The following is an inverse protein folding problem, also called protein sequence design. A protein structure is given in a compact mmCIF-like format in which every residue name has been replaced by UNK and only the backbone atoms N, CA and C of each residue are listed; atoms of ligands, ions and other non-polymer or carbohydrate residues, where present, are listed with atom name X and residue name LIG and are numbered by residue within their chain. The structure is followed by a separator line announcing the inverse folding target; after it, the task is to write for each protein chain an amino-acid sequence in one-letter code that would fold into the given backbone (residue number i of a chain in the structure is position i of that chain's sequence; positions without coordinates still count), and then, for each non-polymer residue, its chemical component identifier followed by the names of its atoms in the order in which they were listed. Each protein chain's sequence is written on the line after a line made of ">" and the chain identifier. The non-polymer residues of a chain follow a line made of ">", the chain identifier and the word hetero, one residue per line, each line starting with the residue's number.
data_IF_366549126696
#
_entry.id   IF_366549126696
#
_cell.length_a   1.000
_cell.length_b   1.000
_cell.length_c   1.000
_cell.angle_alpha   90.00
_cell.angle_beta   90.00
_cell.angle_gamma   90.00
#
_symmetry.space_group_name_H-M   'P 1'
#
loop_
_entity.id
_entity.type
_entity.pdbx_description
1 polymer ?
2 non-polymer ?
#
# COMPACT_ATOMS: atom_id res chain seq x y z
N UNK A 1 0.73 -22.89 13.86
CA UNK A 1 0.46 -21.86 12.87
C UNK A 1 -0.26 -22.43 11.65
N UNK A 2 -1.09 -21.62 11.00
CA UNK A 2 -1.77 -22.07 9.76
C UNK A 2 -1.20 -21.25 8.60
N UNK A 3 -0.72 -21.92 7.56
CA UNK A 3 -0.04 -21.19 6.45
C UNK A 3 -0.90 -21.32 5.20
N UNK A 4 -1.18 -20.19 4.53
CA UNK A 4 -2.13 -20.20 3.39
C UNK A 4 -1.43 -19.87 2.06
N UNK A 5 -1.71 -20.66 1.02
CA UNK A 5 -1.06 -20.45 -0.29
C UNK A 5 -2.13 -20.08 -1.31
N UNK A 6 -1.88 -19.00 -2.07
CA UNK A 6 -2.84 -18.63 -3.15
C UNK A 6 -2.11 -18.66 -4.51
N UNK A 7 -2.69 -19.33 -5.49
CA UNK A 7 -2.07 -19.45 -6.84
C UNK A 7 -2.97 -18.76 -7.85
N UNK A 8 -2.42 -17.85 -8.65
CA UNK A 8 -3.22 -17.22 -9.73
C UNK A 8 -2.57 -17.51 -11.08
N UNK A 9 -3.34 -18.02 -12.04
CA UNK A 9 -2.79 -18.29 -13.40
C UNK A 9 -3.56 -17.44 -14.40
N UNK A 10 -2.86 -16.65 -15.21
CA UNK A 10 -3.56 -15.89 -16.28
C UNK A 10 -2.93 -16.20 -17.64
N UNK A 11 -3.73 -16.56 -18.64
CA UNK A 11 -3.19 -16.78 -20.00
C UNK A 11 -3.93 -15.87 -20.98
N UNK A 12 -3.18 -15.21 -21.87
CA UNK A 12 -3.82 -14.37 -22.91
C UNK A 12 -3.63 -15.09 -24.25
N UNK A 13 -4.71 -15.30 -25.04
CA UNK A 13 -4.62 -16.05 -26.29
C UNK A 13 -3.29 -15.94 -27.01
N UNK B 1 0.20 -14.30 -26.99
CA UNK B 1 0.20 -15.44 -26.08
C UNK B 1 0.83 -15.05 -24.74
N UNK B 2 0.57 -13.82 -24.30
CA UNK B 2 1.19 -13.33 -23.03
C UNK B 2 0.67 -14.17 -21.86
N UNK B 3 1.56 -14.49 -20.91
CA UNK B 3 1.11 -15.22 -19.69
C UNK B 3 1.47 -14.42 -18.45
N UNK B 4 0.51 -14.25 -17.54
CA UNK B 4 0.84 -13.59 -16.24
C UNK B 4 0.57 -14.62 -15.13
N UNK B 5 1.54 -14.87 -14.26
CA UNK B 5 1.27 -15.78 -13.12
C UNK B 5 1.57 -15.09 -11.81
N UNK B 6 0.65 -15.15 -10.85
CA UNK B 6 0.96 -14.61 -9.50
C UNK B 6 0.79 -15.72 -8.45
N UNK B 7 1.80 -15.97 -7.62
CA UNK B 7 1.62 -16.96 -6.51
C UNK B 7 1.95 -16.27 -5.20
N UNK B 8 1.08 -16.39 -4.19
CA UNK B 8 1.42 -15.83 -2.86
C UNK B 8 1.35 -16.94 -1.80
N UNK B 9 2.38 -17.06 -0.96
CA UNK B 9 2.31 -18.02 0.17
C UNK B 9 2.47 -17.21 1.44
N UNK B 10 1.57 -17.39 2.41
CA UNK B 10 1.63 -16.59 3.66
C UNK B 10 1.48 -17.51 4.88
N UNK B 11 2.11 -17.17 6.00
CA UNK B 11 1.90 -17.97 7.24
C UNK B 11 1.29 -17.08 8.31
N UNK B 12 0.23 -17.56 8.94
CA UNK B 12 -0.34 -16.82 10.09
C UNK B 12 -0.12 -17.68 11.34
N UNK B 13 0.51 -17.16 12.42
CA UNK B 13 0.78 -17.96 13.60
C UNK B 13 -0.25 -17.77 14.70
N UNK C 1 3.93 -12.74 -26.51
CA UNK C 1 3.90 -13.90 -25.64
C UNK C 1 4.71 -13.64 -24.38
N UNK C 2 4.78 -12.38 -23.95
CA UNK C 2 5.63 -12.03 -22.78
C UNK C 2 5.08 -12.75 -21.54
N UNK C 3 5.96 -13.25 -20.69
CA UNK C 3 5.51 -14.03 -19.51
C UNK C 3 5.90 -13.32 -18.23
N UNK C 4 4.94 -13.16 -17.31
CA UNK C 4 5.29 -12.59 -15.99
C UNK C 4 5.02 -13.65 -14.92
N UNK C 5 6.00 -13.93 -14.05
CA UNK C 5 5.78 -14.88 -12.94
C UNK C 5 5.99 -14.15 -11.63
N UNK C 6 5.03 -14.26 -10.70
CA UNK C 6 5.24 -13.64 -9.38
C UNK C 6 5.18 -14.73 -8.30
N UNK C 7 6.17 -14.78 -7.41
CA UNK C 7 6.13 -15.73 -6.26
C UNK C 7 6.23 -14.91 -5.00
N UNK C 8 5.33 -15.14 -4.03
CA UNK C 8 5.44 -14.43 -2.74
C UNK C 8 5.54 -15.45 -1.59
N UNK C 9 6.50 -15.28 -0.69
CA UNK C 9 6.57 -16.15 0.52
C UNK C 9 6.46 -15.24 1.73
N UNK C 10 5.54 -15.55 2.66
CA UNK C 10 5.45 -14.74 3.91
C UNK C 10 5.67 -15.64 5.12
N UNK C 11 6.57 -15.24 6.03
CA UNK C 11 6.76 -16.01 7.29
C UNK C 11 6.47 -15.09 8.46
N UNK C 12 5.62 -15.52 9.39
CA UNK C 12 5.37 -14.72 10.61
C UNK C 12 5.79 -15.55 11.84
N UNK C 13 6.60 -15.01 12.77
CA UNK C 13 6.97 -15.75 13.96
C UNK C 13 5.73 -16.17 14.76
N UNK D 1 10.65 -10.89 13.97
CA UNK D 1 11.60 -11.51 13.03
C UNK D 1 10.88 -12.15 11.86
N UNK D 2 9.83 -11.50 11.36
CA UNK D 2 9.07 -12.04 10.20
C UNK D 2 9.98 -12.06 8.96
N UNK D 3 9.85 -13.10 8.13
CA UNK D 3 10.67 -13.17 6.89
C UNK D 3 9.74 -13.17 5.69
N UNK D 4 9.99 -12.29 4.72
CA UNK D 4 9.18 -12.32 3.47
C UNK D 4 10.11 -12.54 2.27
N UNK D 5 9.80 -13.51 1.40
CA UNK D 5 10.61 -13.67 0.17
C UNK D 5 9.71 -13.47 -1.04
N UNK D 6 10.13 -12.61 -1.97
CA UNK D 6 9.34 -12.48 -3.23
C UNK D 6 10.23 -12.86 -4.41
N UNK D 7 9.76 -13.75 -5.29
CA UNK D 7 10.56 -14.06 -6.51
C UNK D 7 9.71 -13.65 -7.71
N UNK D 8 10.27 -12.84 -8.61
CA UNK D 8 9.52 -12.49 -9.84
C UNK D 8 10.33 -12.94 -11.07
N UNK D 9 9.68 -13.66 -12.00
CA UNK D 9 10.38 -14.02 -13.26
C UNK D 9 9.64 -13.38 -14.43
N UNK D 10 10.37 -12.68 -15.30
CA UNK D 10 9.72 -12.11 -16.50
C UNK D 10 10.38 -12.69 -17.76
N UNK D 11 9.58 -13.17 -18.70
CA UNK D 11 10.13 -13.69 -19.98
C UNK D 11 9.62 -12.81 -21.11
N UNK D 12 10.52 -12.35 -21.99
CA UNK D 12 10.07 -11.58 -23.18
C UNK D 12 10.50 -12.34 -24.43
N UNK D 13 9.60 -12.60 -25.40
CA UNK D 13 9.97 -13.26 -26.64
C UNK D 13 11.20 -12.62 -27.27
N UNK E 1 21.11 -21.17 -22.84
CA UNK E 1 20.61 -19.85 -22.47
C UNK E 1 19.63 -19.95 -21.32
N UNK E 2 19.35 -21.18 -20.86
CA UNK E 2 18.39 -21.38 -19.74
C UNK E 2 18.94 -20.74 -18.46
N UNK E 3 18.07 -20.11 -17.67
CA UNK E 3 18.52 -19.53 -16.38
C UNK E 3 17.77 -20.20 -15.24
N UNK E 4 18.50 -20.69 -14.23
CA UNK E 4 17.83 -21.28 -13.04
C UNK E 4 18.28 -20.53 -11.78
N UNK E 5 17.33 -20.07 -10.96
CA UNK E 5 17.71 -19.44 -9.65
C UNK E 5 16.99 -20.22 -8.55
N UNK E 6 17.74 -20.66 -7.53
CA UNK E 6 17.09 -21.34 -6.38
C UNK E 6 17.44 -20.59 -5.08
N UNK E 7 16.43 -20.24 -4.27
CA UNK E 7 16.72 -19.63 -2.94
C UNK E 7 15.98 -20.44 -1.87
N UNK E 8 16.69 -20.82 -0.80
CA UNK E 8 16.02 -21.52 0.32
C UNK E 8 16.17 -20.69 1.60
N UNK E 9 15.06 -20.43 2.31
CA UNK E 9 15.18 -19.72 3.61
C UNK E 9 14.59 -20.56 4.73
N UNK E 10 15.32 -20.72 5.83
CA UNK E 10 14.75 -21.41 7.02
C UNK E 10 14.82 -20.44 8.20
N UNK E 11 13.70 -20.23 8.91
CA UNK E 11 13.74 -19.37 10.12
C UNK E 11 12.90 -19.99 11.23
N UNK E 12 13.24 -19.70 12.48
CA UNK E 12 12.40 -20.18 13.61
C UNK E 12 11.81 -18.96 14.31
N UNK E 13 10.48 -18.91 14.53
CA UNK E 13 9.87 -17.81 15.26
C UNK E 13 10.71 -17.26 16.40
N UNK F 1 9.83 -21.41 -25.14
CA UNK F 1 10.42 -20.83 -23.94
C UNK F 1 9.67 -21.28 -22.69
N UNK F 2 9.67 -22.59 -22.44
CA UNK F 2 8.95 -23.14 -21.26
C UNK F 2 9.60 -22.67 -19.95
N UNK F 3 8.79 -22.37 -18.94
CA UNK F 3 9.32 -21.97 -17.61
C UNK F 3 8.81 -22.96 -16.56
N UNK F 4 9.70 -23.45 -15.70
CA UNK F 4 9.28 -24.37 -14.61
C UNK F 4 9.57 -23.74 -13.24
N UNK F 5 8.57 -23.72 -12.35
CA UNK F 5 8.80 -23.20 -10.98
C UNK F 5 8.48 -24.26 -9.94
N UNK F 6 9.38 -24.47 -8.97
CA UNK F 6 9.07 -25.40 -7.85
C UNK F 6 9.13 -24.64 -6.53
N UNK F 7 8.10 -24.74 -5.69
CA UNK F 7 8.15 -24.11 -4.34
C UNK F 7 7.92 -25.20 -3.30
N UNK F 8 8.78 -25.27 -2.27
CA UNK F 8 8.56 -26.25 -1.18
C UNK F 8 8.44 -25.51 0.17
N UNK F 9 7.41 -25.84 0.96
CA UNK F 9 7.29 -25.24 2.32
C UNK F 9 7.26 -26.36 3.37
N UNK F 10 8.06 -26.22 4.43
CA UNK F 10 8.05 -27.22 5.53
C UNK F 10 7.65 -26.55 6.86
N UNK F 11 6.73 -27.15 7.62
CA UNK F 11 6.36 -26.62 8.95
C UNK F 11 6.82 -27.63 10.00
N UNK F 12 7.54 -27.17 11.01
CA UNK F 12 7.97 -28.08 12.11
C UNK F 12 7.32 -27.60 13.42
N UNK F 13 6.67 -28.49 14.18
CA UNK F 13 6.00 -28.09 15.41
C UNK F 13 6.99 -27.73 16.50
N UNK G 1 6.73 -24.33 15.52
CA UNK G 1 6.34 -23.42 14.45
C UNK G 1 7.52 -23.10 13.54
N UNK G 2 8.54 -23.97 13.54
CA UNK G 2 9.75 -23.72 12.72
C UNK G 2 9.36 -23.71 11.24
N UNK G 3 9.96 -22.81 10.46
CA UNK G 3 9.56 -22.71 9.03
C UNK G 3 10.74 -23.01 8.13
N UNK G 4 10.54 -23.89 7.16
CA UNK G 4 11.60 -24.11 6.14
C UNK G 4 10.94 -23.82 4.79
N UNK G 5 11.50 -22.93 3.96
CA UNK G 5 10.92 -22.71 2.61
C UNK G 5 12.00 -22.91 1.55
N UNK G 6 11.67 -23.66 0.50
CA UNK G 6 12.62 -23.82 -0.63
C UNK G 6 11.96 -23.30 -1.91
N UNK G 7 12.63 -22.43 -2.66
CA UNK G 7 12.06 -22.00 -3.97
C UNK G 7 13.00 -22.42 -5.09
N UNK G 8 12.47 -23.07 -6.12
CA UNK G 8 13.30 -23.41 -7.30
C UNK G 8 12.67 -22.76 -8.54
N UNK G 9 13.45 -22.02 -9.33
CA UNK G 9 12.89 -21.49 -10.61
C UNK G 9 13.74 -22.00 -11.76
N UNK G 10 13.10 -22.57 -12.79
CA UNK G 10 13.88 -22.95 -14.00
C UNK G 10 13.25 -22.26 -15.21
N UNK G 11 14.03 -21.55 -16.02
CA UNK G 11 13.46 -21.02 -17.28
C UNK G 11 14.29 -21.54 -18.43
N UNK G 12 13.65 -22.13 -19.44
CA UNK G 12 14.42 -22.54 -20.64
C UNK G 12 13.86 -21.76 -21.84
N UNK G 13 14.69 -21.07 -22.64
CA UNK G 13 14.20 -20.39 -23.84
C UNK G 13 13.96 -21.36 -24.98
N UNK H 1 1.68 -29.25 14.76
CA UNK H 1 1.93 -30.39 13.89
C UNK H 1 2.90 -30.03 12.78
N UNK H 2 2.99 -30.89 11.77
CA UNK H 2 3.86 -30.56 10.61
C UNK H 2 3.00 -30.40 9.35
N UNK H 3 3.15 -29.29 8.65
CA UNK H 3 2.41 -29.10 7.37
C UNK H 3 3.42 -28.85 6.26
N UNK H 4 3.29 -29.58 5.15
CA UNK H 4 4.21 -29.31 4.01
C UNK H 4 3.37 -28.86 2.80
N UNK H 5 3.73 -27.73 2.19
CA UNK H 5 3.01 -27.32 0.95
C UNK H 5 4.02 -27.22 -0.18
N UNK H 6 3.73 -27.85 -1.31
CA UNK H 6 4.62 -27.69 -2.49
C UNK H 6 3.81 -27.02 -3.61
N UNK H 7 4.35 -25.95 -4.20
CA UNK H 7 3.65 -25.34 -5.37
C UNK H 7 4.56 -25.46 -6.58
N UNK H 8 4.03 -26.03 -7.66
CA UNK H 8 4.84 -26.11 -8.90
C UNK H 8 4.08 -25.38 -10.03
N UNK H 9 4.76 -24.46 -10.73
CA UNK H 9 4.10 -23.81 -11.89
C UNK H 9 4.92 -24.07 -13.15
N UNK H 10 4.27 -24.52 -14.21
CA UNK H 10 4.98 -24.71 -15.51
C UNK H 10 4.35 -23.76 -16.54
N UNK H 11 5.16 -22.99 -17.26
CA UNK H 11 4.61 -21.99 -18.20
C UNK H 11 5.03 -22.34 -19.63
N UNK H 12 4.06 -22.37 -20.55
CA UNK H 12 4.43 -22.56 -21.99
C UNK H 12 3.94 -21.34 -22.76
N UNK H 13 4.78 -20.68 -23.60
CA UNK H 13 4.32 -19.55 -24.40
C UNK H 13 3.03 -19.88 -25.15
N UNK I 1 -15.85 15.04 23.66
CA UNK I 1 -15.23 14.84 22.35
C UNK I 1 -16.24 15.01 21.22
N UNK I 2 -16.35 16.22 20.69
CA UNK I 2 -17.29 16.50 19.58
C UNK I 2 -16.50 16.89 18.34
N UNK I 3 -16.78 16.27 17.19
CA UNK I 3 -15.99 16.54 15.97
C UNK I 3 -16.88 17.12 14.90
N UNK I 4 -16.49 18.24 14.32
CA UNK I 4 -17.27 18.81 13.19
C UNK I 4 -16.35 18.87 11.96
N UNK I 5 -16.80 18.33 10.83
CA UNK I 5 -15.98 18.35 9.59
C UNK I 5 -16.76 19.04 8.48
N UNK I 6 -16.13 19.98 7.78
CA UNK I 6 -16.77 20.59 6.59
C UNK I 6 -15.92 20.25 5.36
N UNK I 7 -16.55 19.69 4.31
CA UNK I 7 -15.80 19.42 3.06
C UNK I 7 -16.44 20.20 1.94
N UNK I 8 -15.64 20.95 1.18
CA UNK I 8 -16.20 21.67 0.01
C UNK I 8 -15.48 21.18 -1.26
N UNK I 9 -16.24 20.74 -2.26
CA UNK I 9 -15.62 20.31 -3.55
C UNK I 9 -16.15 21.19 -4.65
N UNK I 10 -15.28 21.83 -5.42
CA UNK I 10 -15.76 22.61 -6.60
C UNK I 10 -15.00 22.12 -7.85
N UNK I 11 -15.74 21.78 -8.92
CA UNK I 11 -15.08 21.34 -10.18
C UNK I 11 -15.53 22.22 -11.32
N UNK I 12 -14.59 22.66 -12.16
CA UNK I 12 -14.96 23.45 -13.36
C UNK I 12 -14.79 22.54 -14.58
N UNK I 13 -15.81 22.39 -15.45
CA UNK I 13 -15.74 21.47 -16.58
C UNK I 13 -14.35 21.30 -17.20
N UNK J 1 -11.32 22.16 -16.58
CA UNK J 1 -10.86 21.04 -15.77
C UNK J 1 -10.35 21.57 -14.44
N UNK J 2 -10.47 22.89 -14.22
CA UNK J 2 -9.95 23.50 -12.98
C UNK J 2 -10.72 22.98 -11.76
N UNK J 3 -10.03 22.75 -10.65
CA UNK J 3 -10.71 22.28 -9.41
C UNK J 3 -10.39 23.20 -8.23
N UNK J 4 -11.41 23.59 -7.46
CA UNK J 4 -11.15 24.36 -6.22
C UNK J 4 -11.60 23.49 -5.04
N UNK J 5 -10.72 23.25 -4.06
CA UNK J 5 -11.09 22.34 -2.95
C UNK J 5 -10.94 23.05 -1.61
N UNK J 6 -11.94 22.95 -0.74
CA UNK J 6 -11.82 23.53 0.63
C UNK J 6 -12.02 22.43 1.68
N UNK J 7 -11.12 22.33 2.67
CA UNK J 7 -11.31 21.36 3.77
C UNK J 7 -11.41 22.14 5.06
N UNK J 8 -12.47 21.91 5.86
CA UNK J 8 -12.51 22.55 7.20
C UNK J 8 -12.72 21.47 8.27
N UNK J 9 -11.87 21.39 9.30
CA UNK J 9 -12.16 20.44 10.41
C UNK J 9 -12.20 21.21 11.72
N UNK J 10 -13.26 21.02 12.52
CA UNK J 10 -13.31 21.68 13.86
C UNK J 10 -13.46 20.58 14.93
N UNK J 11 -12.60 20.59 15.96
CA UNK J 11 -12.81 19.61 17.06
C UNK J 11 -12.96 20.32 18.40
N UNK J 12 -14.01 19.97 19.15
CA UNK J 12 -14.14 20.51 20.53
C UNK J 12 -14.31 19.31 21.48
N UNK J 13 -13.57 19.19 22.60
CA UNK J 13 -13.80 18.10 23.55
C UNK J 13 -15.12 18.35 24.26
N UNK K 1 -7.25 23.12 -16.04
CA UNK K 1 -6.98 22.14 -14.99
C UNK K 1 -6.23 22.78 -13.83
N UNK K 2 -6.35 24.10 -13.69
CA UNK K 2 -5.68 24.80 -12.56
C UNK K 2 -6.29 24.27 -11.25
N UNK K 3 -5.47 24.03 -10.24
CA UNK K 3 -6.04 23.42 -9.00
C UNK K 3 -5.84 24.35 -7.82
N UNK K 4 -6.91 24.58 -7.07
CA UNK K 4 -6.78 25.39 -5.83
C UNK K 4 -7.11 24.47 -4.65
N UNK K 5 -6.23 24.40 -3.66
CA UNK K 5 -6.53 23.58 -2.45
C UNK K 5 -6.58 24.49 -1.25
N UNK K 6 -7.67 24.40 -0.47
CA UNK K 6 -7.72 25.18 0.78
C UNK K 6 -7.86 24.18 1.94
N UNK K 7 -7.01 24.29 2.95
CA UNK K 7 -7.14 23.41 4.14
C UNK K 7 -7.38 24.30 5.34
N UNK K 8 -8.43 24.02 6.11
CA UNK K 8 -8.64 24.78 7.37
C UNK K 8 -8.74 23.80 8.54
N UNK K 9 -7.96 24.01 9.60
CA UNK K 9 -8.14 23.15 10.80
C UNK K 9 -8.43 24.06 11.97
N UNK K 10 -9.51 23.79 12.72
CA UNK K 10 -9.75 24.57 13.95
C UNK K 10 -9.82 23.61 15.14
N UNK K 11 -9.06 23.87 16.20
CA UNK K 11 -9.20 23.03 17.43
C UNK K 11 -9.52 23.96 18.59
N UNK K 12 -10.55 23.61 19.38
CA UNK K 12 -10.81 24.40 20.60
C UNK K 12 -10.57 23.48 21.80
N UNK K 13 -9.72 23.86 22.78
CA UNK K 13 -9.52 23.05 23.98
C UNK K 13 -10.75 23.04 24.87
N UNK L 1 -7.59 29.63 24.10
CA UNK L 1 -6.51 28.73 23.72
C UNK L 1 -6.84 28.00 22.43
N UNK L 2 -7.92 28.41 21.76
CA UNK L 2 -8.34 27.73 20.51
C UNK L 2 -7.26 27.92 19.44
N UNK L 3 -7.01 26.88 18.64
CA UNK L 3 -5.96 26.96 17.59
C UNK L 3 -6.63 26.83 16.22
N UNK L 4 -6.33 27.74 15.30
CA UNK L 4 -6.86 27.61 13.92
C UNK L 4 -5.69 27.56 12.92
N UNK L 5 -5.65 26.58 12.02
CA UNK L 5 -4.60 26.55 10.97
C UNK L 5 -5.29 26.63 9.61
N UNK L 6 -4.84 27.55 8.76
CA UNK L 6 -5.41 27.61 7.39
C UNK L 6 -4.27 27.44 6.36
N UNK L 7 -4.44 26.53 5.40
CA UNK L 7 -3.44 26.38 4.31
C UNK L 7 -4.13 26.65 2.99
N UNK L 8 -3.56 27.52 2.14
CA UNK L 8 -4.16 27.72 0.80
C UNK L 8 -3.12 27.35 -0.26
N UNK L 9 -3.51 26.51 -1.23
CA UNK L 9 -2.60 26.13 -2.35
C UNK L 9 -3.25 26.54 -3.66
N UNK L 10 -2.51 27.25 -4.52
CA UNK L 10 -3.04 27.58 -5.86
C UNK L 10 -2.10 27.01 -6.94
N UNK L 11 -2.64 26.31 -7.93
CA UNK L 11 -1.81 25.77 -9.04
C UNK L 11 -2.25 26.38 -10.35
N UNK L 12 -1.31 26.88 -11.15
CA UNK L 12 -1.67 27.40 -12.50
C UNK L 12 -0.93 26.54 -13.54
N UNK L 13 -1.62 26.00 -14.58
CA UNK L 13 -0.96 25.23 -15.62
C UNK L 13 0.05 26.09 -16.35
N UNK M 1 8.27 19.12 -10.73
CA UNK M 1 7.64 20.38 -10.35
C UNK M 1 6.58 20.17 -9.28
N UNK M 2 6.47 18.93 -8.79
CA UNK M 2 5.44 18.61 -7.77
C UNK M 2 5.71 19.40 -6.49
N UNK M 3 4.66 19.92 -5.85
CA UNK M 3 4.82 20.66 -4.57
C UNK M 3 4.09 19.93 -3.46
N UNK M 4 4.78 19.65 -2.35
CA UNK M 4 4.12 19.02 -1.18
C UNK M 4 4.26 19.92 0.04
N UNK M 5 3.15 20.22 0.73
CA UNK M 5 3.24 20.98 2.01
C UNK M 5 2.60 20.14 3.10
N UNK M 6 3.31 19.95 4.22
CA UNK M 6 2.73 19.20 5.36
C UNK M 6 2.68 20.08 6.61
N UNK M 7 1.52 20.16 7.27
CA UNK M 7 1.45 20.90 8.56
C UNK M 7 0.97 19.95 9.65
N UNK M 8 1.69 19.89 10.77
CA UNK M 8 1.23 19.06 11.91
C UNK M 8 1.06 19.96 13.14
N UNK M 9 -0.09 19.91 13.81
CA UNK M 9 -0.23 20.67 15.08
C UNK M 9 -0.60 19.71 16.21
N UNK M 10 0.12 19.79 17.32
CA UNK M 10 -0.22 18.95 18.50
C UNK M 10 -0.50 19.88 19.69
N UNK M 11 -1.62 19.68 20.39
CA UNK M 11 -1.91 20.49 21.61
C UNK M 11 -2.03 19.56 22.81
N UNK M 12 -1.37 19.89 23.91
CA UNK M 12 -1.53 19.08 25.16
C UNK M 12 -2.08 20.00 26.25
N UNK M 13 -3.15 19.60 26.99
CA UNK M 13 -3.67 20.42 28.08
C UNK M 13 -2.92 20.16 29.39
N UNK N 1 -1.88 17.75 -13.69
CA UNK N 1 -2.34 18.50 -12.53
C UNK N 1 -2.88 17.57 -11.45
N UNK N 2 -2.21 16.43 -11.23
CA UNK N 2 -2.69 15.45 -10.24
C UNK N 2 -2.63 16.07 -8.84
N UNK N 3 -3.66 15.86 -8.02
CA UNK N 3 -3.61 16.37 -6.61
C UNK N 3 -3.86 15.23 -5.64
N UNK N 4 -3.01 15.11 -4.61
CA UNK N 4 -3.25 14.09 -3.55
C UNK N 4 -3.35 14.80 -2.19
N UNK N 5 -4.39 14.52 -1.42
CA UNK N 5 -4.47 15.12 -0.05
C UNK N 5 -4.57 14.03 0.99
N UNK N 6 -3.74 14.08 2.03
CA UNK N 6 -3.89 13.10 3.16
C UNK N 6 -4.09 13.89 4.45
N UNK N 7 -5.11 13.57 5.24
CA UNK N 7 -5.30 14.24 6.55
C UNK N 7 -5.34 13.22 7.67
N UNK N 8 -4.57 13.43 8.75
CA UNK N 8 -4.68 12.53 9.93
C UNK N 8 -5.05 13.39 11.15
N UNK N 9 -6.09 13.01 11.90
CA UNK N 9 -6.41 13.74 13.15
C UNK N 9 -6.42 12.76 14.31
N UNK N 10 -5.75 13.10 15.41
CA UNK N 10 -5.82 12.24 16.63
C UNK N 10 -6.36 13.09 17.78
N UNK N 11 -7.38 12.61 18.50
CA UNK N 11 -7.85 13.36 19.69
C UNK N 11 -7.76 12.45 20.91
N UNK N 12 -7.18 12.95 22.01
CA UNK N 12 -7.19 12.15 23.27
C UNK N 12 -7.96 12.96 24.33
N UNK N 13 -8.97 12.40 25.00
CA UNK N 13 -9.67 13.11 26.06
C UNK N 13 -9.03 12.96 27.43
N UNK O 1 -7.88 16.18 26.86
CA UNK O 1 -8.34 17.02 25.77
C UNK O 1 -7.24 17.23 24.73
N UNK O 2 -6.14 16.48 24.85
CA UNK O 2 -5.00 16.69 23.94
C UNK O 2 -5.44 16.35 22.50
N UNK O 3 -5.01 17.17 21.53
CA UNK O 3 -5.35 16.89 20.11
C UNK O 3 -4.08 16.84 19.29
N UNK O 4 -3.94 15.85 18.42
CA UNK O 4 -2.80 15.85 17.48
C UNK O 4 -3.40 15.90 16.07
N UNK O 5 -3.00 16.85 15.24
CA UNK O 5 -3.52 16.83 13.84
C UNK O 5 -2.35 16.82 12.88
N UNK O 6 -2.39 15.91 11.91
CA UNK O 6 -1.34 15.88 10.86
C UNK O 6 -2.02 16.16 9.51
N UNK O 7 -1.52 17.12 8.75
CA UNK O 7 -2.11 17.37 7.40
C UNK O 7 -1.01 17.22 6.35
N UNK O 8 -1.28 16.43 5.30
CA UNK O 8 -0.30 16.32 4.20
C UNK O 8 -0.98 16.76 2.89
N UNK O 9 -0.37 17.66 2.14
CA UNK O 9 -0.93 18.02 0.81
C UNK O 9 0.12 17.66 -0.24
N UNK O 10 -0.28 16.90 -1.26
CA UNK O 10 0.68 16.63 -2.37
C UNK O 10 0.07 17.13 -3.69
N UNK O 11 0.81 17.94 -4.44
CA UNK O 11 0.29 18.34 -5.77
C UNK O 11 1.31 17.98 -6.84
N UNK O 12 0.89 17.32 -7.92
CA UNK O 12 1.82 17.07 -9.04
C UNK O 12 1.26 17.79 -10.27
N UNK O 13 2.04 18.65 -10.97
CA UNK O 13 1.57 19.28 -12.19
C UNK O 13 1.72 18.36 -13.38
N UNK P 1 -12.87 8.29 25.15
CA UNK P 1 -13.55 8.68 23.93
C UNK P 1 -12.59 9.35 22.96
N UNK P 2 -11.49 8.66 22.64
CA UNK P 2 -10.51 9.22 21.67
C UNK P 2 -11.20 9.32 20.29
N UNK P 3 -10.94 10.40 19.55
CA UNK P 3 -11.52 10.52 18.18
C UNK P 3 -10.40 10.66 17.16
N UNK P 4 -10.47 9.86 16.09
CA UNK P 4 -9.48 10.02 14.99
C UNK P 4 -10.23 10.38 13.70
N UNK P 5 -9.81 11.45 13.01
CA UNK P 5 -10.45 11.77 11.70
C UNK P 5 -9.41 11.70 10.59
N UNK P 6 -9.72 10.97 9.52
CA UNK P 6 -8.80 10.96 8.35
C UNK P 6 -9.58 11.45 7.12
N UNK P 7 -9.05 12.43 6.39
CA UNK P 7 -9.72 12.85 5.12
C UNK P 7 -8.73 12.74 3.97
N UNK P 8 -9.14 12.09 2.89
CA UNK P 8 -8.25 12.05 1.69
C UNK P 8 -8.98 12.70 0.49
N UNK P 9 -8.34 13.65 -0.18
CA UNK P 9 -8.95 14.21 -1.41
C UNK P 9 -7.99 14.01 -2.58
N UNK P 10 -8.48 13.47 -3.70
CA UNK P 10 -7.62 13.34 -4.90
C UNK P 10 -8.25 14.13 -6.06
N UNK P 11 -7.45 14.97 -6.73
CA UNK P 11 -7.98 15.70 -7.92
C UNK P 11 -7.18 15.28 -9.14
N UNK P 12 -7.89 14.92 -10.22
CA UNK P 12 -7.20 14.57 -11.49
C UNK P 12 -7.66 15.59 -12.55
N UNK P 13 -6.73 16.23 -13.30
CA UNK P 13 -7.09 17.27 -14.26
C UNK P 13 -8.43 17.01 -14.96
X LIG Q 1 3.86 -2.98 -12.64
X LIG Q 1 1.97 -5.22 -10.32
X LIG Q 1 3.95 -3.87 -13.85
X LIG Q 1 4.34 -3.35 -15.13
X LIG Q 1 -1.38 -4.97 -10.19
X LIG Q 1 -2.15 -5.56 -9.06
X LIG Q 1 -2.71 -6.84 -7.03
X LIG Q 1 1.96 -4.83 -11.81
X LIG Q 1 3.16 -3.45 -17.31
X LIG Q 1 3.58 -5.20 -13.69
X LIG Q 1 3.81 -6.25 -14.76
X LIG Q 1 2.01 -4.24 -17.45
X LIG Q 1 2.19 -3.04 -11.97
X LIG Q 1 2.22 -4.03 -9.36
X LIG Q 1 1.24 -3.38 -8.97
X LIG Q 1 0.79 -5.96 -9.92
X LIG Q 1 -0.34 -5.97 -10.63
X LIG Q 1 -0.55 -6.74 -11.55
X LIG Q 1 -3.49 -5.46 -8.71
X LIG Q 1 -3.81 -6.21 -7.53
X LIG Q 1 -1.36 -6.54 -7.96
X LIG Q 1 3.00 -5.58 -12.51
X LIG Q 1 4.96 -6.59 -14.95
X LIG Q 1 2.81 -6.66 -15.33
X LIG Q 1 3.52 -2.85 -16.03
X LIG Q 1 1.63 -4.82 -18.63
X LIG Q 1 2.44 -4.62 -19.75
X LIG Q 1 3.59 -3.85 -19.70
X LIG Q 1 3.92 -3.29 -18.48
X LIG Q 1 5.13 -2.48 -18.46
X LIG Q 1 2.05 -5.22 -21.01
X LIG Q 1 6.18 -3.02 -18.11
X LIG Q 1 5.06 -1.31 -18.79
X LIG Q 1 1.22 -6.11 -21.01
X LIG Q 1 2.60 -4.82 -22.03
X LIG Q 1 3.41 -3.83 -9.02
X LIG R 1 2.53 -4.46 14.37
X LIG R 1 3.91 -4.84 10.49
X LIG R 1 2.67 -5.94 14.49
X LIG R 1 2.66 -6.62 15.75
X LIG R 1 4.93 -2.56 8.55
X LIG R 1 5.59 -3.23 7.40
X LIG R 1 6.81 -4.89 6.03
X LIG R 1 3.96 -4.92 12.01
X LIG R 1 4.86 -7.77 15.58
X LIG R 1 2.84 -6.66 13.31
X LIG R 1 1.93 -7.84 12.95
X LIG R 1 4.95 -9.11 15.19
X LIG R 1 2.57 -3.93 12.65
X LIG R 1 3.19 -6.04 9.85
X LIG R 1 1.94 -6.05 9.90
X LIG R 1 3.35 -3.59 10.03
X LIG R 1 3.56 -3.14 8.80
X LIG R 1 2.71 -3.20 7.92
X LIG R 1 5.76 -2.82 6.08
X LIG R 1 6.47 -3.81 5.30
X LIG R 1 6.29 -4.73 7.61
X LIG R 1 3.84 -6.31 12.45
X LIG R 1 0.79 -7.55 12.68
X LIG R 1 2.45 -8.93 12.96
X LIG R 1 3.67 -7.27 16.29
X LIG R 1 6.03 -9.62 14.52
X LIG R 1 7.08 -8.77 14.19
X LIG R 1 7.06 -7.42 14.54
X LIG R 1 5.95 -6.95 15.22
X LIG R 1 5.97 -5.54 15.56
X LIG R 1 8.23 -9.30 13.48
X LIG R 1 6.05 -5.22 16.74
X LIG R 1 5.94 -4.72 14.65
X LIG R 1 9.17 -8.56 13.26
X LIG R 1 8.19 -10.46 13.13
X LIG R 1 3.90 -6.91 9.29
X LIG S 1 -3.35 5.78 -1.80
X LIG S 1 -0.19 7.17 0.33
X LIG S 1 -3.20 7.04 -2.59
X LIG S 1 -4.28 7.57 -3.36
X LIG S 1 -1.40 7.78 3.66
X LIG S 1 -2.62 6.98 3.38
X LIG S 1 -4.75 6.22 2.40
X LIG S 1 -0.84 6.33 -0.78
X LIG S 1 -3.98 7.55 -5.83
X LIG S 1 -1.97 7.71 -2.57
X LIG S 1 -1.82 9.10 -3.14
X LIG S 1 -4.52 8.54 -6.64
X LIG S 1 -2.53 5.94 -0.21
X LIG S 1 -0.42 8.68 0.17
X LIG S 1 -1.57 9.11 0.37
X LIG S 1 -0.58 6.72 1.65
X LIG S 1 -0.25 7.39 2.75
X LIG S 1 0.92 7.68 3.03
X LIG S 1 -3.05 5.76 3.89
X LIG S 1 -4.29 5.34 3.31
X LIG S 1 -3.71 7.51 2.24
X LIG S 1 -0.87 7.09 -2.04
X LIG S 1 -2.08 10.02 -2.38
X LIG S 1 -1.44 9.19 -4.29
X LIG S 1 -4.63 7.18 -4.58
X LIG S 1 -3.96 8.94 -7.84
X LIG S 1 -2.79 8.31 -8.24
X LIG S 1 -2.18 7.31 -7.49
X LIG S 1 -2.79 6.95 -6.31
X LIG S 1 -2.13 5.91 -5.56
X LIG S 1 -2.18 8.72 -9.51
X LIG S 1 -2.70 4.84 -5.41
X LIG S 1 -1.01 6.12 -5.12
X LIG S 1 -0.96 8.74 -9.58
X LIG S 1 -2.91 9.03 -10.43
X LIG S 1 0.57 9.37 -0.15
X LIG T 1 4.59 7.01 17.13
X LIG T 1 1.70 9.94 17.34
X LIG T 1 5.28 7.97 16.22
X LIG T 1 5.90 7.59 14.97
X LIG T 1 -0.61 7.51 15.59
X LIG T 1 -0.76 8.01 14.21
X LIG T 1 -0.74 9.52 12.24
X LIG T 1 3.05 9.34 17.71
X LIG T 1 4.93 9.36 13.49
X LIG T 1 5.27 9.30 16.63
X LIG T 1 6.56 10.08 16.88
X LIG T 1 5.65 10.55 13.45
X LIG T 1 2.92 7.54 17.53
X LIG T 1 1.77 11.41 16.91
X LIG T 1 1.44 11.69 15.75
X LIG T 1 1.01 9.13 16.34
X LIG T 1 -0.17 8.59 16.57
X LIG T 1 -0.89 8.92 17.52
X LIG T 1 -1.22 7.40 13.05
X LIG T 1 -1.20 8.28 11.92
X LIG T 1 -0.35 9.59 13.86
X LIG T 1 4.08 9.91 16.84
X LIG T 1 6.52 11.26 16.61
X LIG T 1 7.50 9.44 17.30
X LIG T 1 5.60 8.09 13.77
X LIG T 1 5.07 11.77 13.20
X LIG T 1 3.69 11.81 12.98
X LIG T 1 2.90 10.68 13.00
X LIG T 1 3.55 9.47 13.27
X LIG T 1 2.69 8.30 13.27
X LIG T 1 3.07 13.10 12.71
X LIG T 1 2.45 7.76 14.35
X LIG T 1 2.25 7.90 12.22
X LIG T 1 2.80 13.82 13.66
X LIG T 1 2.84 13.39 11.55
X LIG T 1 2.16 12.24 17.76
#
# INVERSE_FOLDING_TARGET
>A
PKFKFKFKFKFKP
>B
PKFKFKFKFKFKP
>C
PKFKFKFKFKFKP
>D
PKFKFKFKFKFKP
>E
PKFKFKFKFKFKP
>F
PKFKFKFKFKFKP
>G
PKFKFKFKFKFKP
>H
PKFKFKFKFKFKP
>I
PKFKFKFKFKFKP
>J
PKFKFKFKFKFKP
>K
PKFKFKFKFKFKP
>L
PKFKFKFKFKFKP
>M
PKFKFKFKFKFKP
>N
PKFKFKFKFKFKP
>O
PKFKFKFKFKFKP
>P
PKFKFKFKFKFKP
>Q hetero
1 NEF C2 C3 C4 C6 C7 C8 C11 C13 C14 C15 C16 C17 S19 C1 O2 N4 C5 O6 C9 C10 S12 N14 O17 O18 C12 C18 C19 C20 C21 N22 N23 O24 O25 O26 O27 OXY
>R hetero
1 NEF C2 C3 C4 C6 C7 C8 C11 C13 C14 C15 C16 C17 S19 C1 O2 N4 C5 O6 C9 C10 S12 N14 O17 O18 C12 C18 C19 C20 C21 N22 N23 O24 O25 O26 O27 OXY
>S hetero
1 NEF C2 C3 C4 C6 C7 C8 C11 C13 C14 C15 C16 C17 S19 C1 O2 N4 C5 O6 C9 C10 S12 N14 O17 O18 C12 C18 C19 C20 C21 N22 N23 O24 O25 O26 O27 OXY
>T hetero
1 NEF C2 C3 C4 C6 C7 C8 C11 C13 C14 C15 C16 C17 S19 C1 O2 N4 C5 O6 C9 C10 S12 N14 O17 O18 C12 C18 C19 C20 C21 N22 N23 O24 O25 O26 O27 OXY
#
